data_IF_131757538000
#
_entry.id   IF_131757538000
#
_cell.length_a   1.000
_cell.length_b   1.000
_cell.length_c   1.000
_cell.angle_alpha   90.00
_cell.angle_beta   90.00
_cell.angle_gamma   90.00
#
_symmetry.space_group_name_H-M   'P 1'
#
loop_
_entity.id
_entity.type
_entity.pdbx_description
1 polymer ?
#
# COMPACT_ATOMS: atom_id res chain seq x y z
N UNK A 1 -31.75 -18.42 -6.23
CA UNK A 1 -31.58 -17.36 -5.99
C UNK A 1 -31.14 -17.03 -4.49
N UNK A 2 -29.94 -16.05 -4.50
CA UNK A 2 -29.36 -15.96 -3.28
C UNK A 2 -30.06 -14.56 -2.81
N UNK A 3 -30.47 -14.13 -1.40
CA UNK A 3 -31.23 -13.16 -1.07
C UNK A 3 -30.61 -12.12 -1.55
N UNK A 4 -31.02 -11.21 -2.30
CA UNK A 4 -30.35 -9.96 -1.98
C UNK A 4 -30.27 -9.31 -0.96
N UNK A 5 -29.82 -8.94 -0.37
CA UNK A 5 -29.95 -7.80 0.89
C UNK A 5 -30.61 -6.40 0.51
N UNK A 6 -31.09 -5.60 1.35
CA UNK A 6 -31.24 -4.51 1.34
C UNK A 6 -30.00 -3.63 0.66
N UNK A 7 -30.33 -2.33 -0.37
CA UNK A 7 -29.49 -1.34 -1.03
C UNK A 7 -28.85 -0.81 0.96
N UNK A 8 -27.51 0.12 0.76
CA UNK A 8 -27.12 0.78 1.96
C UNK A 8 -27.97 2.16 1.60
N UNK A 9 -27.21 2.55 2.21
CA UNK A 9 -28.17 4.38 2.52
C UNK A 9 -27.64 4.86 1.22
N UNK A 10 -26.13 4.50 0.04
CA UNK A 10 -25.82 4.79 -1.19
C UNK A 10 -26.33 4.53 -2.61
N UNK A 11 -27.50 3.30 -1.89
CA UNK A 11 -28.02 2.30 -2.86
C UNK A 11 -27.03 1.40 -3.39
N UNK A 12 -25.82 1.01 -2.99
CA UNK A 12 -24.97 -0.40 -3.36
C UNK A 12 -25.94 -1.58 -2.51
N UNK A 13 -26.08 -2.58 -3.22
CA UNK A 13 -26.28 -3.91 -2.66
C UNK A 13 -25.34 -4.74 -2.51
N UNK A 14 -25.28 -5.19 -1.37
CA UNK A 14 -24.46 -6.06 -0.78
C UNK A 14 -24.02 -6.95 -2.02
N UNK A 15 -22.89 -6.84 -2.45
CA UNK A 15 -22.56 -8.34 -3.43
C UNK A 15 -22.51 -9.53 -3.59
N UNK A 16 -22.30 -10.46 -3.85
CA UNK A 16 -23.40 -12.11 -3.58
C UNK A 16 -22.60 -12.91 -2.84
N UNK A 17 -21.24 -11.91 -2.11
CA UNK A 17 -20.08 -11.74 -0.88
C UNK A 17 -20.10 -10.57 -0.37
N UNK A 18 -20.36 -10.62 0.39
CA UNK A 18 -19.54 -9.41 1.30
C UNK A 18 -19.08 -10.63 2.42
N UNK A 19 -17.62 -11.18 2.37
CA UNK A 19 -16.96 -11.77 3.05
C UNK A 19 -16.54 -11.43 4.52
N UNK A 20 -16.97 -10.18 4.35
CA UNK A 20 -16.54 -9.23 5.49
C UNK A 20 -17.49 -8.90 6.08
N UNK A 21 -18.44 -9.07 7.05
CA UNK A 21 -19.13 -8.41 7.40
C UNK A 21 -18.58 -7.24 8.43
N UNK A 22 -18.80 -5.97 7.75
CA UNK A 22 -18.25 -4.65 8.34
C UNK A 22 -19.29 -4.35 9.67
N UNK A 23 -19.06 -4.86 10.74
CA UNK A 23 -19.73 -5.06 11.84
C UNK A 23 -19.35 -4.44 12.59
N UNK A 24 -17.97 -4.15 12.78
CA UNK A 24 -17.69 -3.39 14.13
C UNK A 24 -16.89 -1.78 14.25
N UNK A 25 -17.24 -1.24 12.57
CA UNK A 25 -16.37 0.06 12.34
C UNK A 25 -14.90 -0.42 12.83
N UNK A 26 -14.67 -0.95 12.82
CA UNK A 26 -12.65 -1.45 13.32
C UNK A 26 -12.31 -2.00 11.80
N UNK A 27 -10.93 -1.40 11.46
CA UNK A 27 -10.08 -2.31 10.66
C UNK A 27 -10.19 -3.85 11.17
N UNK A 28 -10.01 -4.10 9.70
CA UNK A 28 -9.44 -5.84 9.49
C UNK A 28 -7.98 -6.09 10.43
N UNK A 29 -7.55 -6.67 10.63
CA UNK A 29 -6.18 -6.89 11.49
C UNK A 29 -5.44 -7.96 9.97
N UNK A 30 -4.18 -7.92 10.22
CA UNK A 30 -3.89 -8.99 9.79
C UNK A 30 -4.00 -10.32 10.08
N UNK A 31 -4.46 -10.95 11.25
CA UNK A 31 -4.84 -12.27 11.89
C UNK A 31 -6.34 -12.56 11.20
N UNK A 32 -7.24 -11.76 11.04
CA UNK A 32 -8.44 -11.68 10.33
C UNK A 32 -8.15 -12.63 9.13
N UNK A 33 -7.19 -11.18 8.23
CA UNK A 33 -7.05 -11.85 6.89
C UNK A 33 -6.50 -13.06 6.26
N UNK A 34 -5.44 -13.46 7.62
CA UNK A 34 -4.75 -14.78 7.60
C UNK A 34 -5.55 -16.00 7.26
N UNK A 35 -6.89 -15.58 7.87
CA UNK A 35 -8.22 -16.81 7.71
C UNK A 35 -9.13 -16.38 6.69
N UNK A 36 -9.75 -15.67 6.74
CA UNK A 36 -10.76 -14.92 6.09
C UNK A 36 -10.48 -14.93 5.09
N UNK A 37 -9.74 -14.05 4.76
CA UNK A 37 -9.22 -13.34 3.04
C UNK A 37 -8.71 -14.79 2.30
N UNK A 38 -7.77 -15.36 2.95
CA UNK A 38 -7.02 -16.94 2.31
C UNK A 38 -7.82 -17.97 1.96
N UNK A 39 -9.17 -18.26 2.70
CA UNK A 39 -10.14 -18.71 2.49
C UNK A 39 -11.25 -18.77 1.30
N UNK A 40 -11.38 -17.74 1.59
CA UNK A 40 -11.93 -16.75 0.15
C UNK A 40 -11.23 -16.96 -1.16
N UNK A 41 -10.37 -16.53 -1.18
CA UNK A 41 -9.37 -16.48 -2.46
C UNK A 41 -8.95 -17.59 -2.90
N UNK A 42 -8.55 -18.95 -2.09
CA UNK A 42 -8.86 -20.33 -2.24
C UNK A 42 -9.35 -20.61 -2.73
N UNK A 43 -11.34 -20.52 -2.27
CA UNK A 43 -12.01 -21.05 -2.94
C UNK A 43 -12.65 -20.64 -3.93
N UNK A 44 -12.70 -19.52 -4.49
CA UNK A 44 -12.60 -18.44 -5.30
C UNK A 44 -11.75 -19.10 -6.85
N UNK A 45 -10.36 -19.58 -6.21
CA UNK A 45 -9.27 -20.23 -7.74
C UNK A 45 -8.69 -19.45 -7.71
N UNK A 46 -8.22 -18.38 -7.28
CA UNK A 46 -7.35 -16.83 -7.33
C UNK A 46 -6.08 -17.77 -7.02
N UNK A 47 -4.59 -16.99 -7.86
CA UNK A 47 -3.76 -17.38 -7.73
C UNK A 47 -2.55 -16.75 -6.90
N UNK A 48 -3.19 -15.47 -6.90
CA UNK A 48 -2.55 -13.97 -6.44
C UNK A 48 -3.46 -13.22 -5.80
N UNK A 49 -3.11 -12.67 -4.71
CA UNK A 49 -3.90 -11.35 -4.20
C UNK A 49 -2.80 -10.09 -4.27
N UNK A 50 -3.39 -9.01 -4.66
CA UNK A 50 -2.29 -7.50 -4.60
C UNK A 50 -3.44 -6.57 -3.70
N UNK A 51 -2.23 -6.47 -2.93
CA UNK A 51 -2.84 -5.38 -1.55
C UNK A 51 -2.68 -4.06 -1.58
N UNK A 52 -3.44 -3.21 -1.14
CA UNK A 52 -2.78 -1.46 -1.27
C UNK A 52 -1.70 -1.50 -0.24
N UNK A 53 -1.53 -0.62 -0.44
CA UNK A 53 -0.36 -0.15 -0.09
C UNK A 53 0.20 -0.30 1.96
N UNK A 54 0.63 -1.21 2.22
CA UNK A 54 1.42 -1.44 3.43
C UNK A 54 1.99 -0.94 3.92
N UNK A 55 2.61 0.42 3.27
CA UNK A 55 3.66 1.04 4.28
C UNK A 55 2.58 2.08 4.87
N UNK A 56 3.73 2.48 6.06
CA UNK A 56 2.93 3.22 6.88
C UNK A 56 2.84 4.81 6.74
N UNK A 57 1.46 5.43 7.10
CA UNK A 57 0.92 6.76 6.88
C UNK A 57 0.32 7.20 7.65
N UNK A 58 0.12 8.84 7.71
CA UNK A 58 -0.87 9.25 8.24
C UNK A 58 -1.74 9.47 7.91
N UNK A 59 -2.74 9.54 6.94
CA UNK A 59 -3.50 9.47 6.73
C UNK A 59 -4.54 7.94 6.07
N UNK A 60 -5.59 8.01 6.53
CA UNK A 60 -6.60 6.63 6.40
C UNK A 60 -7.10 7.01 4.91
N UNK A 61 -7.88 7.93 4.60
CA UNK A 61 -8.05 8.06 3.16
C UNK A 61 -7.76 8.44 2.54
N UNK A 62 -5.99 8.25 1.98
CA UNK A 62 -5.02 8.10 1.22
C UNK A 62 -4.92 6.51 1.13
N UNK A 63 -5.33 6.19 1.56
CA UNK A 63 -5.48 4.61 1.07
C UNK A 63 -4.11 3.84 0.93
N UNK A 64 -3.40 4.34 1.58
CA UNK A 64 -1.76 3.95 2.10
C UNK A 64 -0.72 5.02 1.01
N UNK A 65 -1.91 5.62 0.33
CA UNK A 65 -0.53 6.29 -0.77
C UNK A 65 0.03 7.41 -0.47
N UNK A 66 -0.02 7.98 0.24
CA UNK A 66 0.77 8.77 1.32
C UNK A 66 1.46 8.53 2.07
N UNK A 67 2.61 8.04 1.33
CA UNK A 67 3.67 6.85 2.78
C UNK A 67 4.83 7.62 3.70
N UNK A 68 4.71 8.41 4.37
CA UNK A 68 5.74 8.82 5.26
C UNK A 68 7.02 7.18 6.11
N UNK A 69 6.58 5.93 6.05
CA UNK A 69 7.09 4.64 6.74
C UNK A 69 7.46 3.81 5.59
N UNK A 70 8.66 3.80 4.62
CA UNK A 70 8.53 3.31 3.80
C UNK A 70 9.64 2.18 4.24
N UNK A 71 10.02 1.72 4.88
CA UNK A 71 10.79 0.48 5.90
C UNK A 71 9.69 0.05 7.43
N UNK A 72 8.12 0.66 6.81
CA UNK A 72 7.81 -0.12 8.50
C UNK A 72 6.16 -0.45 7.77
N UNK A 73 5.91 -1.86 8.25
CA UNK A 73 4.39 -1.85 8.24
C UNK A 73 3.62 -0.83 9.17
N UNK A 74 2.48 -0.91 8.34
CA UNK A 74 0.78 0.10 8.94
C UNK A 74 0.77 -0.32 10.03
N UNK A 75 0.65 0.34 10.90
CA UNK A 75 0.41 -0.09 12.68
C UNK A 75 -1.33 -0.61 12.34
N UNK A 76 -1.93 0.15 11.89
CA UNK A 76 -3.30 0.10 11.55
C UNK A 76 -4.42 -1.07 11.58
N UNK A 77 -3.32 -2.52 11.09
CA UNK A 77 -4.06 -3.83 10.91
C UNK A 77 -3.25 -4.78 11.29
N UNK A 78 -2.48 -4.32 12.54
CA UNK A 78 -1.53 -5.07 13.19
C UNK A 78 0.27 -4.34 13.48
N UNK A 79 0.72 -5.88 14.25
CA UNK A 79 1.97 -5.69 13.71
C UNK A 79 3.05 -6.03 13.02
N UNK A 80 4.33 -5.98 12.87
CA UNK A 80 5.09 -6.22 11.46
C UNK A 80 4.69 -8.41 11.42
N UNK A 81 4.83 -8.97 12.76
CA UNK A 81 4.95 -10.46 12.16
C UNK A 81 3.49 -11.05 12.29
N UNK A 82 2.53 -9.96 12.42
CA UNK A 82 1.30 -10.55 12.03
C UNK A 82 1.15 -10.06 10.56
N UNK A 83 1.76 -8.77 9.61
CA UNK A 83 1.93 -9.03 8.41
C UNK A 83 2.75 -10.26 7.91
N UNK A 84 3.71 -10.61 8.45
CA UNK A 84 4.82 -11.90 7.93
C UNK A 84 3.56 -13.02 8.55
N UNK A 85 3.10 -13.21 9.17
CA UNK A 85 2.37 -14.78 9.77
C UNK A 85 0.91 -14.58 8.16
N UNK A 86 0.34 -13.36 8.01
CA UNK A 86 -0.70 -13.15 6.72
C UNK A 86 -0.15 -13.33 5.83
N UNK A 87 1.43 -13.20 5.29
CA UNK A 87 1.92 -13.44 3.85
C UNK A 87 2.17 -14.82 3.64
N UNK A 88 2.81 -15.57 4.92
CA UNK A 88 2.96 -16.83 5.46
C UNK A 88 1.59 -17.96 4.50
N UNK A 89 0.47 -17.26 5.37
CA UNK A 89 -0.84 -18.18 5.25
C UNK A 89 -1.27 -18.09 3.89
N UNK A 90 -0.86 -17.10 2.90
CA UNK A 90 -1.13 -17.07 1.43
C UNK A 90 -0.21 -18.22 0.70
N UNK A 91 0.82 -18.42 1.27
CA UNK A 91 2.27 -19.04 0.79
C UNK A 91 1.50 -20.74 0.68
N UNK A 92 1.20 -21.08 2.60
CA UNK A 92 0.73 -22.09 2.72
C UNK A 92 -0.72 -22.79 1.94
N UNK A 93 -1.64 -21.23 1.27
CA UNK A 93 -2.54 -21.95 0.46
C UNK A 93 -2.06 -21.84 -1.02
N UNK A 94 -0.79 -21.45 -1.38
CA UNK A 94 -0.27 -21.53 -2.55
C UNK A 94 -0.64 -20.27 -3.30
N UNK A 95 -0.66 -18.85 -2.67
CA UNK A 95 -1.41 -17.99 -3.43
C UNK A 95 -0.46 -17.14 -3.30
N UNK A 96 0.22 -16.48 -4.05
CA UNK A 96 1.35 -15.36 -4.07
C UNK A 96 0.28 -13.85 -3.40
N UNK A 97 1.64 -13.04 -2.97
CA UNK A 97 1.37 -11.59 -2.42
C UNK A 97 1.85 -10.55 -3.35
N UNK A 98 1.71 -10.05 -4.09
CA UNK A 98 1.61 -8.56 -4.58
C UNK A 98 1.40 -7.44 -4.13
N UNK A 99 2.38 -6.81 -3.62
CA UNK A 99 2.15 -5.58 -2.67
C UNK A 99 2.55 -4.47 -3.69
N UNK A 100 1.35 -3.30 -3.19
CA UNK A 100 1.10 -2.19 -4.05
C UNK A 100 2.43 -1.16 -3.25
N UNK A 101 3.29 -0.25 -4.16
CA UNK A 101 4.37 0.18 -3.66
C UNK A 101 4.61 1.99 -4.35
N UNK A 102 4.84 2.45 -3.53
CA UNK A 102 4.71 4.05 -4.39
C UNK A 102 5.65 4.55 -4.24
N UNK A 103 6.56 4.88 -5.61
CA UNK A 103 7.47 5.11 -5.39
C UNK A 103 7.91 6.73 -5.42
N UNK A 104 6.54 7.64 -5.57
CA UNK A 104 6.24 8.56 -6.06
C UNK A 104 7.81 9.96 -5.03
N UNK A 105 6.87 9.68 -3.36
CA UNK A 105 7.78 10.63 -2.63
C UNK A 105 6.89 10.52 -1.06
N UNK A 106 7.76 11.28 -0.50
CA UNK A 106 7.31 11.24 1.02
C UNK A 106 5.38 11.83 1.06
N UNK A 107 4.54 12.14 1.92
CA UNK A 107 3.21 12.58 2.35
C UNK A 107 4.03 13.82 2.99
N UNK A 108 3.60 15.17 2.08
CA UNK A 108 4.03 16.33 2.55
C UNK A 108 3.58 16.17 4.07
N UNK A 109 4.28 15.90 5.17
CA UNK A 109 3.95 15.93 6.72
C UNK A 109 5.11 16.79 7.34
N UNK A 110 4.97 17.77 8.27
CA UNK A 110 5.89 18.48 9.45
C UNK A 110 6.60 17.38 9.84
N UNK A 111 6.31 16.28 10.36
CA UNK A 111 6.63 15.10 10.95
C UNK A 111 7.32 13.98 10.19
N UNK A 112 7.20 14.40 8.93
CA UNK A 112 7.93 13.32 8.22
C UNK A 112 8.93 13.71 7.71
N UNK A 113 9.61 12.64 6.72
CA UNK A 113 11.60 13.15 6.27
C UNK A 113 11.71 14.38 6.00
N UNK A 114 10.95 14.91 5.22
CA UNK A 114 11.04 15.64 4.14
C UNK A 114 12.13 16.93 4.28
N UNK A 115 12.17 17.64 5.06
CA UNK A 115 13.08 18.60 5.83
C UNK A 115 13.41 18.77 7.25
N UNK A 116 14.14 16.94 7.29
CA UNK A 116 14.66 16.69 8.99
C UNK A 116 15.68 17.10 8.86
N UNK A 117 16.84 17.81 8.08
CA UNK A 117 17.96 18.20 8.27
C UNK A 117 17.50 20.18 7.84
N UNK A 118 17.03 20.37 7.62
CA UNK A 118 16.26 21.76 6.96
C UNK A 118 16.53 22.18 5.62
N UNK A 119 16.72 20.77 4.80
CA UNK A 119 16.69 20.71 3.58
C UNK A 119 16.26 19.94 2.87
N UNK A 120 15.72 19.50 1.73
CA UNK A 120 15.55 18.02 0.79
C UNK A 120 16.42 17.47 0.57
N UNK A 121 16.37 16.19 1.70
CA UNK A 121 17.20 15.33 1.22
C UNK A 121 17.20 14.04 0.08
N UNK A 122 15.87 14.04 0.18
CA UNK A 122 14.98 12.81 -0.75
C UNK A 122 14.56 13.56 -2.13
N UNK A 123 14.12 14.69 -1.92
CA UNK A 123 13.01 15.23 -2.98
C UNK A 123 13.48 16.27 -3.16
N UNK A 124 12.85 16.94 -4.32
CA UNK A 124 13.23 18.51 -5.10
C UNK A 124 11.93 19.36 -5.02
N UNK A 125 10.51 18.79 -5.22
CA UNK A 125 9.58 19.39 -5.55
C UNK A 125 8.13 18.73 -4.86
N UNK A 126 7.02 19.49 -4.83
CA UNK A 126 5.72 19.08 -3.59
C UNK A 126 4.97 18.75 -5.68
N UNK A 127 4.23 17.35 -5.74
CA UNK A 127 3.68 17.05 -6.67
C UNK A 127 2.11 17.63 -6.57
N UNK A 128 1.91 18.30 -7.51
CA UNK A 128 0.99 19.54 -7.62
C UNK A 128 -0.75 19.26 -7.29
N UNK A 129 -0.75 17.53 -7.78
CA UNK A 129 -2.01 16.52 -7.65
C UNK A 129 -2.30 15.79 -6.74
N UNK A 130 -1.24 15.19 -5.67
CA UNK A 130 -1.08 14.58 -4.91
C UNK A 130 -0.79 14.74 -3.38
N UNK A 131 -0.01 16.03 -2.98
CA UNK A 131 -0.25 16.54 -1.67
C UNK A 131 1.40 15.57 -1.42
N UNK A 132 2.27 15.09 -2.34
CA UNK A 132 3.32 14.50 -2.10
C UNK A 132 4.55 15.28 -2.49
N UNK A 133 5.44 14.98 -1.96
CA UNK A 133 7.10 15.26 -2.41
C UNK A 133 6.93 13.94 -3.92
N UNK A 134 8.12 14.77 -4.61
CA UNK A 134 8.59 14.07 -5.88
C UNK A 134 9.78 13.91 -5.24
N UNK A 135 10.41 12.09 -5.42
CA UNK A 135 11.65 11.71 -5.13
C UNK A 135 12.54 12.64 -6.34
N UNK A 136 13.55 12.78 -6.00
CA UNK A 136 14.90 13.29 -7.04
C UNK A 136 15.69 12.08 -7.08
N UNK A 137 15.04 11.18 -8.58
CA UNK A 137 15.84 10.44 -8.95
C UNK A 137 16.69 10.03 -9.72
N UNK A 138 17.33 10.99 -9.55
CA UNK A 138 18.81 11.61 -10.29
C UNK A 138 19.81 11.83 -9.11
N UNK A 139 19.79 11.37 -7.74
CA UNK A 139 20.38 11.11 -7.13
C UNK A 139 20.68 9.61 -6.74
N UNK A 140 21.99 9.47 -6.26
CA UNK A 140 22.63 8.23 -6.15
C UNK A 140 21.52 7.55 -4.72
N UNK A 141 21.85 8.37 -3.77
CA UNK A 141 21.46 7.97 -2.67
C UNK A 141 19.80 7.74 -2.62
N UNK A 142 18.97 8.57 -3.03
CA UNK A 142 17.72 8.16 -3.64
C UNK A 142 17.12 6.93 -4.11
N UNK A 143 18.01 6.84 -4.97
CA UNK A 143 17.66 5.66 -5.92
C UNK A 143 18.41 4.36 -4.95
N UNK A 144 19.44 4.66 -4.44
CA UNK A 144 19.78 3.39 -3.70
C UNK A 144 18.71 3.16 -2.42
N UNK A 145 18.31 4.30 -1.59
CA UNK A 145 16.97 3.99 -0.80
C UNK A 145 15.60 3.53 -1.34
N UNK A 146 15.44 3.86 -2.58
CA UNK A 146 14.37 2.83 -3.01
C UNK A 146 14.49 1.87 -2.96
N UNK A 147 15.62 1.27 -4.12
CA UNK A 147 16.13 -0.12 -4.23
C UNK A 147 16.39 -1.17 -3.13
N UNK A 148 16.82 -0.43 -2.01
CA UNK A 148 16.80 -0.93 -0.88
C UNK A 148 15.40 -1.57 0.31
N UNK A 149 14.88 -0.41 -0.59
CA UNK A 149 13.03 -0.73 0.59
C UNK A 149 12.44 -1.61 -0.50
N UNK A 150 12.70 -1.98 -1.84
CA UNK A 150 11.79 -2.89 -2.42
C UNK A 150 12.47 -4.47 -2.52
N UNK A 151 13.64 -4.50 -1.69
CA UNK A 151 14.41 -5.48 -1.14
C UNK A 151 14.10 -5.85 0.29
N UNK A 152 13.63 -5.04 0.83
CA UNK A 152 13.27 -4.79 2.50
C UNK A 152 11.82 -5.96 2.40
N UNK A 153 11.00 -5.21 1.28
CA UNK A 153 9.87 -6.11 1.36
C UNK A 153 10.16 -7.49 0.57
N UNK A 154 10.90 -7.43 -0.46
CA UNK A 154 10.80 -8.94 -0.92
C UNK A 154 11.89 -9.82 0.18
N UNK A 155 12.77 -9.45 1.12
CA UNK A 155 13.53 -10.35 1.46
C UNK A 155 12.95 -10.67 2.80
N UNK A 156 12.44 -9.53 3.65
CA UNK A 156 11.88 -9.70 4.82
C UNK A 156 10.45 -10.21 4.77
N UNK A 157 9.74 -9.84 4.38
CA UNK A 157 8.25 -9.42 4.15
C UNK A 157 7.85 -11.12 3.41
N UNK A 158 8.90 -11.69 2.28
CA UNK A 158 8.35 -12.24 1.10
C UNK A 158 7.61 -12.14 0.34
N UNK A 159 7.26 -10.89 0.00
CA UNK A 159 6.04 -10.78 -1.24
C UNK A 159 6.44 -11.41 -2.27
N UNK A 160 5.73 -11.65 -3.08
CA UNK A 160 5.73 -12.52 -4.71
C UNK A 160 6.56 -11.12 -5.68
N UNK A 161 5.78 -10.43 -5.36
CA UNK A 161 5.49 -8.87 -6.43
C UNK A 161 5.24 -7.80 -5.88
N UNK A 162 5.63 -6.85 -7.05
CA UNK A 162 5.61 -5.61 -6.80
C UNK A 162 4.73 -4.83 -7.69
N UNK A 163 3.71 -4.02 -7.04
CA UNK A 163 2.49 -3.49 -8.35
C UNK A 163 3.74 -2.06 -8.07
N UNK A 164 3.75 -1.15 -8.85
CA UNK A 164 4.37 0.04 -8.88
C UNK A 164 3.31 1.17 -9.72
N UNK A 165 3.07 2.00 -8.35
CA UNK A 165 2.14 3.04 -8.55
C UNK A 165 2.90 4.38 -9.06
N UNK A 166 2.28 5.01 -10.02
CA UNK A 166 2.34 6.68 -10.54
C UNK A 166 3.87 6.39 -11.01
N UNK A 167 3.87 5.27 -12.05
CA UNK A 167 5.20 4.86 -12.70
C UNK A 167 5.66 6.27 -13.59
N UNK A 168 4.82 7.17 -14.22
CA UNK A 168 4.64 7.81 -14.83
C UNK A 168 6.11 9.16 -14.63
N UNK A 169 5.99 9.13 -13.04
CA UNK A 169 6.63 10.15 -12.43
C UNK A 169 7.97 9.44 -12.39
N UNK A 170 8.48 8.78 -12.65
CA UNK A 170 9.55 7.85 -12.45
C UNK A 170 10.37 8.21 -14.06
N UNK A 171 9.61 7.84 -15.01
CA UNK A 171 9.98 8.05 -16.20
C UNK A 171 9.88 8.78 -17.01
N UNK A 172 9.24 10.21 -16.87
CA UNK A 172 8.81 11.59 -17.24
C UNK A 172 9.73 12.24 -16.85
N UNK A 173 10.57 13.09 -16.69
CA UNK A 173 10.84 14.41 -15.92
C UNK A 173 10.31 15.70 -15.97
N UNK A 174 9.25 15.59 -17.04
CA UNK A 174 8.36 16.77 -16.70
C UNK A 174 6.56 16.46 -16.50
N UNK A 175 6.58 14.91 -15.93
CA UNK A 175 5.62 14.21 -15.41
C UNK A 175 5.00 15.29 -14.08
N UNK A 176 3.60 15.99 -14.20
CA UNK A 176 2.96 16.66 -13.50
C UNK A 176 3.45 18.48 -13.63
N UNK A 177 4.20 18.34 -14.66
CA UNK A 177 4.91 19.95 -14.63
C UNK A 177 3.39 20.51 -15.73
N UNK A 178 2.74 21.49 -15.20
CA UNK A 178 1.88 22.20 -16.92
C UNK A 178 2.93 22.52 -17.84
N UNK A 179 2.06 22.14 -19.11
CA UNK A 179 2.63 22.55 -20.02
C UNK A 179 2.75 24.01 -20.27
N UNK A 180 3.14 25.28 -20.53
CA UNK A 180 3.43 26.49 -20.72
C UNK A 180 2.31 26.70 -21.40
#
# INVERSE_FOLDING_TARGET
>A
DAPQGEPDEYGNYPGPMDPFPAQRGEFYTYDDLSVELVDYVRDMGYTHIEVMPLMEHPFDGSWGYQTTGYYAATSRYGNPQQLMHFIDACHEAGIGVIMDWVPGGFCADDHGLATFNGHMLFEHEIHPNWGTHKFDFARGEVRSFLVSNVLYWLENFHVDGIRMDGVSSMLYLNFGIDDP
#
